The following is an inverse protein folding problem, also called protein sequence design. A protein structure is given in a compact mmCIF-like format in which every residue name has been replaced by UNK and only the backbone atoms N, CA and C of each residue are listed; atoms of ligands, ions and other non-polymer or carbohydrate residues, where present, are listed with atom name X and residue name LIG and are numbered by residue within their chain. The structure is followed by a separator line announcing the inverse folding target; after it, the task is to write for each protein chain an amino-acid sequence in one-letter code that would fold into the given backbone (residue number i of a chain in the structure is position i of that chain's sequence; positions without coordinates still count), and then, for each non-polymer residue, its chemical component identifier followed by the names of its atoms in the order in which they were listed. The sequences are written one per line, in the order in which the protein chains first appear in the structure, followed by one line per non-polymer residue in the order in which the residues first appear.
data_IF_651987029055
#
_entry.id   IF_651987029055
#
_cell.length_a   1.000
_cell.length_b   1.000
_cell.length_c   1.000
_cell.angle_alpha   90.00
_cell.angle_beta   90.00
_cell.angle_gamma   90.00
#
_symmetry.space_group_name_H-M   'P 1'
#
loop_
_entity.id
_entity.type
_entity.pdbx_description
1 polymer ?
#
# COMPACT_ATOMS: atom_id res chain seq x y z
N UNK A 1 15.60 -13.28 -22.19
CA UNK A 1 14.98 -12.72 -20.38
C UNK A 1 14.41 -11.41 -21.45
N UNK A 2 12.68 -10.92 -21.03
CA UNK A 2 12.00 -10.05 -21.88
C UNK A 2 11.96 -9.11 -20.40
N UNK A 3 12.42 -8.05 -20.42
CA UNK A 3 12.09 -6.96 -19.12
C UNK A 3 11.18 -6.45 -19.81
N UNK A 4 10.32 -6.07 -18.69
CA UNK A 4 9.09 -5.37 -18.83
C UNK A 4 9.09 -4.29 -18.22
N UNK A 5 8.72 -2.85 -18.61
CA UNK A 5 8.94 -1.16 -18.04
C UNK A 5 7.54 -0.80 -17.77
N UNK A 6 6.27 -1.60 -17.99
CA UNK A 6 4.69 -1.47 -17.45
C UNK A 6 5.14 -0.43 -16.28
N UNK A 7 4.42 0.98 -15.86
CA UNK A 7 3.76 1.45 -14.92
C UNK A 7 2.51 0.74 -13.99
N UNK A 8 3.14 -0.04 -12.79
CA UNK A 8 2.17 -0.61 -12.10
C UNK A 8 1.69 0.34 -10.82
N UNK A 9 1.63 1.81 -11.02
CA UNK A 9 1.28 2.27 -10.18
C UNK A 9 -0.17 2.97 -10.54
N UNK A 10 -1.33 3.26 -9.67
CA UNK A 10 -3.00 3.20 -9.23
C UNK A 10 -3.22 4.36 -8.90
N UNK A 11 -2.74 5.30 -8.69
CA UNK A 11 -3.61 6.02 -7.88
C UNK A 11 -4.35 6.83 -7.81
N UNK A 12 -5.48 6.60 -9.30
CA UNK A 12 -6.93 6.65 -9.39
C UNK A 12 -7.59 6.77 -7.80
N UNK A 13 -7.44 4.64 -7.35
CA UNK A 13 -8.15 4.31 -6.40
C UNK A 13 -7.81 4.40 -4.91
N UNK A 14 -6.52 5.35 -4.79
CA UNK A 14 -5.69 5.64 -3.46
C UNK A 14 -7.19 6.22 -2.75
N UNK A 15 -7.94 7.53 -3.17
CA UNK A 15 -9.09 8.17 -2.25
C UNK A 15 -10.21 7.80 -2.00
N UNK A 16 -10.51 6.42 -2.49
CA UNK A 16 -12.22 5.89 -2.48
C UNK A 16 -11.37 4.82 -0.80
N UNK A 17 -9.96 4.55 -0.75
CA UNK A 17 -9.09 3.01 0.19
C UNK A 17 -9.29 3.72 0.91
N UNK A 18 -9.02 5.14 0.81
CA UNK A 18 -7.98 5.88 2.23
C UNK A 18 -9.33 6.13 2.86
N UNK A 19 -10.47 6.43 2.17
CA UNK A 19 -11.74 6.67 3.06
C UNK A 19 -12.36 5.31 4.03
N UNK A 20 -12.08 4.19 3.41
CA UNK A 20 -12.53 3.03 3.95
C UNK A 20 -11.89 2.81 5.17
N UNK A 21 -10.54 3.06 4.97
CA UNK A 21 -9.09 3.00 5.85
C UNK A 21 -9.48 3.68 7.35
N UNK A 22 -9.95 5.35 7.15
CA UNK A 22 -10.19 6.30 7.99
C UNK A 22 -11.69 5.69 8.69
N UNK A 23 -12.59 5.29 8.16
CA UNK A 23 -13.62 5.07 8.48
C UNK A 23 -13.74 3.72 9.49
N UNK A 24 -12.48 2.90 9.80
CA UNK A 24 -12.47 1.59 10.33
C UNK A 24 -11.25 2.31 11.81
N UNK A 25 -9.85 3.33 11.39
CA UNK A 25 -9.12 4.08 11.95
C UNK A 25 -10.35 4.53 12.92
N UNK A 26 -11.68 5.51 12.60
CA UNK A 26 -12.17 5.85 13.64
C UNK A 26 -13.18 4.92 14.10
N UNK A 27 -13.56 4.08 14.15
CA UNK A 27 -14.22 2.97 14.81
C UNK A 27 -13.15 2.35 15.64
N UNK A 28 -12.24 2.24 15.71
CA UNK A 28 -11.17 1.26 16.32
C UNK A 28 -10.27 2.60 17.30
N UNK A 29 -10.99 3.86 17.45
CA UNK A 29 -10.28 4.78 18.16
C UNK A 29 -8.62 4.81 18.11
N UNK A 30 -8.05 4.94 16.58
CA UNK A 30 -6.93 4.63 16.16
C UNK A 30 -6.29 6.69 15.86
N UNK A 31 -5.53 7.11 15.76
CA UNK A 31 -5.66 8.37 15.55
C UNK A 31 -4.77 8.18 14.06
N UNK A 32 -3.78 7.07 14.63
CA UNK A 32 -2.60 6.74 13.09
C UNK A 32 -2.50 5.78 12.77
N UNK A 33 -2.01 5.52 11.30
CA UNK A 33 -1.80 4.24 10.81
C UNK A 33 -0.79 4.32 9.96
N UNK A 34 0.69 3.41 10.13
CA UNK A 34 1.60 3.55 9.32
C UNK A 34 1.53 2.00 8.45
N UNK A 35 1.90 2.40 7.55
CA UNK A 35 1.68 1.50 6.13
C UNK A 35 3.30 1.69 5.73
N UNK A 36 4.22 0.18 5.63
CA UNK A 36 4.77 0.04 5.51
C UNK A 36 4.95 -0.84 3.71
N UNK A 37 6.02 -1.01 3.08
CA UNK A 37 6.40 -1.74 1.67
C UNK A 37 6.33 -2.96 1.89
N UNK A 38 6.95 -3.27 2.95
CA UNK A 38 7.52 -4.38 3.10
C UNK A 38 6.17 -5.84 4.12
N UNK A 39 5.88 -6.52 3.80
CA UNK A 39 5.44 -7.51 4.43
C UNK A 39 5.99 -8.29 5.84
N UNK A 40 4.75 -8.91 6.48
CA UNK A 40 5.73 -9.66 7.77
C UNK A 40 6.96 -10.33 7.94
N UNK A 41 7.74 -10.70 6.62
CA UNK A 41 8.75 -11.15 6.87
C UNK A 41 10.07 -10.12 5.99
N UNK A 42 9.43 -9.23 6.33
CA UNK A 42 10.42 -7.84 5.67
C UNK A 42 11.44 -8.45 4.34
N UNK A 43 10.03 -8.84 3.46
CA UNK A 43 10.61 -8.74 2.31
C UNK A 43 10.58 -8.01 1.14
N UNK A 44 11.71 -8.36 -0.06
CA UNK A 44 11.82 -7.28 -0.88
C UNK A 44 10.83 -7.75 -1.60
N UNK A 45 10.60 -8.62 -1.65
CA UNK A 45 9.72 -9.25 -2.97
C UNK A 45 8.25 -9.96 -2.43
N UNK A 46 7.15 -8.35 -2.17
CA UNK A 46 6.22 -8.98 -1.46
C UNK A 46 5.11 -9.71 -2.31
N UNK A 47 4.80 -10.61 -2.25
CA UNK A 47 3.69 -11.60 -2.78
C UNK A 47 2.36 -10.84 -3.25
N UNK A 48 1.51 -10.16 -3.73
CA UNK A 48 -0.03 -9.52 -4.28
C UNK A 48 -0.58 -8.91 -3.12
N UNK A 49 -0.85 -10.40 -2.16
CA UNK A 49 -2.02 -10.29 -1.08
C UNK A 49 -1.18 -9.44 0.04
N UNK A 50 0.20 -8.65 0.14
CA UNK A 50 0.94 -8.28 1.10
C UNK A 50 0.91 -7.33 0.45
N UNK A 51 1.01 -6.79 -0.65
CA UNK A 51 1.23 -4.93 -0.87
C UNK A 51 0.17 -3.95 -0.28
N UNK A 52 0.29 -4.14 0.89
CA UNK A 52 -0.68 -3.30 1.03
C UNK A 52 -0.92 -1.80 1.26
N UNK A 53 0.74 -0.59 1.23
CA UNK A 53 1.18 0.31 0.82
C UNK A 53 0.69 0.44 -0.76
N UNK A 54 0.92 -0.10 -1.86
CA UNK A 54 0.43 -0.25 -3.17
C UNK A 54 -1.21 -0.50 -3.29
N UNK A 55 -2.44 -1.04 -2.44
CA UNK A 55 -3.55 -1.54 -2.17
C UNK A 55 -3.81 0.08 -2.20
N UNK A 56 -3.22 0.69 -0.90
CA UNK A 56 -3.53 1.72 0.21
C UNK A 56 -3.71 3.00 -0.96
N UNK A 57 -2.51 3.22 -1.93
CA UNK A 57 -2.17 4.56 -2.33
C UNK A 57 -1.82 4.53 -4.00
N UNK A 58 -1.66 3.19 -4.14
CA UNK A 58 -1.35 3.39 -6.09
C UNK A 58 0.03 3.50 -5.80
N UNK A 59 0.96 3.35 -5.06
CA UNK A 59 2.04 3.61 -4.95
C UNK A 59 3.15 1.95 -5.27
N UNK A 60 3.61 2.00 -6.57
CA UNK A 60 3.88 0.93 -7.27
C UNK A 60 6.36 0.49 -6.80
N UNK A 61 6.65 1.90 -5.88
CA UNK A 61 7.48 1.76 -6.15
C UNK A 61 8.44 0.30 -5.07
N UNK A 62 9.68 0.37 -5.05
CA UNK A 62 10.39 -0.84 -4.04
C UNK A 62 10.73 -0.05 -2.84
N UNK A 63 10.48 0.95 -2.07
CA UNK A 63 10.57 1.35 -1.44
C UNK A 63 9.95 2.70 -0.49
N UNK A 64 8.95 2.50 0.28
CA UNK A 64 8.00 3.89 0.75
C UNK A 64 7.42 3.32 1.84
N UNK A 65 7.61 4.34 2.91
CA UNK A 65 6.18 3.90 3.49
C UNK A 65 5.33 5.43 3.93
N UNK A 66 3.72 4.95 4.26
CA UNK A 66 2.47 5.86 4.18
C UNK A 66 2.36 6.14 5.58
N UNK A 67 1.74 7.39 6.40
CA UNK A 67 1.63 7.68 7.70
C UNK A 67 0.27 8.08 7.16
#
# INVERSE_FOLDING_TARGET
MLQNFDNNAQPDQAASRLALVRLEMAKADIDGFIVPREDEFMGEYVPACGERLKWLTGFGGSAGVAI
#
